data_IF_307583824980
#
_entry.id   IF_307583824980
#
_cell.length_a   1.000
_cell.length_b   1.000
_cell.length_c   1.000
_cell.angle_alpha   90.00
_cell.angle_beta   90.00
_cell.angle_gamma   90.00
#
_symmetry.space_group_name_H-M   'P 1'
#
loop_
_entity.id
_entity.type
_entity.pdbx_description
1 polymer ?
#
# COMPACT_ATOMS: atom_id res chain seq x y z
N UNK A 1 -15.21 -26.06 -19.91
CA UNK A 1 -16.10 -27.43 -19.10
C UNK A 1 -16.59 -27.10 -17.41
N UNK A 2 -17.53 -26.83 -17.34
CA UNK A 2 -18.37 -26.52 -16.25
C UNK A 2 -17.81 -27.80 -14.68
N UNK A 3 -17.21 -26.65 -13.73
CA UNK A 3 -16.88 -27.98 -12.26
C UNK A 3 -18.35 -28.58 -12.27
N UNK A 4 -18.21 -29.37 -10.91
CA UNK A 4 -19.35 -30.20 -10.59
C UNK A 4 -20.34 -28.95 -9.53
N UNK A 5 -19.49 -28.04 -8.95
CA UNK A 5 -20.39 -27.17 -8.33
C UNK A 5 -20.62 -25.51 -8.93
N UNK A 6 -21.97 -25.29 -9.05
CA UNK A 6 -21.54 -23.36 -9.20
C UNK A 6 -20.96 -22.58 -8.09
N UNK A 7 -20.71 -21.72 -8.23
CA UNK A 7 -19.73 -21.01 -7.27
C UNK A 7 -19.54 -19.25 -7.32
N UNK A 8 -19.66 -18.05 -6.65
CA UNK A 8 -19.55 -16.71 -6.27
C UNK A 8 -18.35 -16.37 -6.28
N UNK A 9 -17.46 -16.16 -6.98
CA UNK A 9 -16.26 -14.93 -6.44
C UNK A 9 -16.48 -13.26 -6.38
N UNK A 10 -15.22 -13.21 -5.76
CA UNK A 10 -15.42 -11.62 -5.51
C UNK A 10 -13.73 -11.49 -5.67
N UNK A 11 -13.17 -10.63 -6.12
CA UNK A 11 -12.18 -9.95 -6.73
C UNK A 11 -11.90 -8.67 -7.50
N UNK A 12 -10.70 -8.95 -8.46
CA UNK A 12 -10.46 -8.08 -9.18
C UNK A 12 -10.96 -7.65 -10.08
N UNK A 13 -11.12 -6.83 -11.09
CA UNK A 13 -11.61 -6.41 -12.53
C UNK A 13 -10.85 -7.58 -13.66
N UNK A 14 -9.66 -8.33 -13.57
CA UNK A 14 -8.97 -9.08 -14.26
C UNK A 14 -9.19 -10.37 -13.93
N UNK A 15 -10.43 -10.47 -13.39
CA UNK A 15 -11.14 -11.95 -12.74
C UNK A 15 -10.22 -12.67 -12.19
N UNK A 16 -9.29 -12.02 -11.20
CA UNK A 16 -8.17 -13.17 -9.94
C UNK A 16 -9.35 -12.90 -8.95
N UNK A 17 -9.62 -14.25 -8.86
CA UNK A 17 -10.66 -14.26 -7.66
C UNK A 17 -9.96 -14.13 -6.11
N UNK A 18 -10.67 -13.35 -5.30
CA UNK A 18 -9.75 -13.17 -3.83
C UNK A 18 -10.24 -13.79 -2.92
N UNK A 19 -11.30 -13.81 -2.79
CA UNK A 19 -12.66 -14.68 -2.53
C UNK A 19 -14.16 -15.60 -2.84
N UNK A 20 -14.49 -16.17 -2.22
CA UNK A 20 -15.51 -16.82 -2.70
C UNK A 20 -16.22 -17.56 -1.82
N UNK A 21 -17.70 -18.20 -2.66
CA UNK A 21 -18.26 -19.40 -1.99
C UNK A 21 -18.45 -20.13 -3.29
N UNK A 22 -18.86 -21.51 -3.18
CA UNK A 22 -19.91 -22.59 -3.58
C UNK A 22 -21.42 -23.10 -3.70
N UNK A 23 -21.87 -23.95 -4.13
CA UNK A 23 -23.53 -23.90 -3.73
C UNK A 23 -23.28 -25.52 -2.66
N UNK A 24 -22.37 -26.16 -2.70
CA UNK A 24 -21.80 -27.05 -1.69
C UNK A 24 -21.44 -26.77 -0.34
N UNK A 25 -21.48 -25.49 -0.43
CA UNK A 25 -21.34 -24.55 0.86
C UNK A 25 -19.48 -24.51 1.40
N UNK A 26 -18.78 -24.56 0.79
CA UNK A 26 -17.41 -23.98 0.73
C UNK A 26 -16.93 -22.76 0.46
N UNK A 27 -15.94 -22.20 1.51
CA UNK A 27 -15.89 -20.85 0.87
C UNK A 27 -14.32 -20.93 0.70
N UNK A 28 -13.53 -19.93 0.07
CA UNK A 28 -12.17 -19.60 -0.07
C UNK A 28 -11.97 -18.02 -0.15
N UNK A 29 -11.77 -17.62 0.94
CA UNK A 29 -10.40 -16.21 0.91
C UNK A 29 -9.28 -16.42 1.04
N UNK A 30 -8.68 -15.31 0.14
CA UNK A 30 -7.24 -15.08 0.03
C UNK A 30 -6.65 -14.06 0.37
N UNK A 31 -5.82 -14.21 1.50
CA UNK A 31 -4.73 -13.30 2.55
C UNK A 31 -3.51 -13.32 1.58
N UNK A 32 -3.26 -12.19 1.27
CA UNK A 32 -1.57 -11.47 0.69
C UNK A 32 -0.63 -11.53 2.18
N UNK A 33 0.25 -12.57 1.88
CA UNK A 33 1.39 -13.20 3.22
C UNK A 33 2.57 -13.17 2.01
N UNK A 34 3.81 -12.68 3.03
CA UNK A 34 5.16 -12.41 2.53
C UNK A 34 5.03 -14.23 1.85
N UNK A 35 6.05 -14.26 0.31
CA UNK A 35 5.94 -15.46 0.02
C UNK A 35 7.50 -15.99 0.93
N UNK A 36 7.00 -17.69 1.46
CA UNK A 36 7.67 -18.61 1.96
C UNK A 36 7.98 -19.40 0.79
N UNK A 37 9.38 -19.77 0.37
CA UNK A 37 10.19 -20.45 -0.21
C UNK A 37 10.02 -21.88 -0.12
N UNK A 38 9.04 -22.21 -0.64
CA UNK A 38 8.63 -23.87 -1.05
C UNK A 38 9.58 -24.37 -1.48
N UNK A 39 10.06 -25.81 -0.67
CA UNK A 39 10.55 -26.98 -1.52
C UNK A 39 9.69 -27.47 -2.31
N UNK A 40 9.53 -27.59 -3.76
CA UNK A 40 9.05 -27.95 -4.62
C UNK A 40 9.35 -29.51 -4.35
N UNK A 41 8.91 -30.53 -4.42
CA UNK A 41 8.79 -31.78 -4.54
C UNK A 41 8.90 -32.32 -5.80
N UNK A 42 9.87 -32.47 -6.66
CA UNK A 42 10.25 -32.30 -8.07
C UNK A 42 9.14 -33.52 -9.00
N UNK A 43 8.46 -34.64 -8.07
CA UNK A 43 8.19 -35.56 -8.12
C UNK A 43 6.36 -35.55 -8.39
N UNK A 44 6.37 -34.51 -7.97
CA UNK A 44 4.62 -33.32 -7.96
C UNK A 44 4.53 -32.14 -9.34
N UNK A 45 3.51 -32.26 -9.83
CA UNK A 45 3.04 -31.62 -11.01
C UNK A 45 2.77 -29.96 -9.70
N UNK A 46 3.69 -28.94 -10.07
CA UNK A 46 3.26 -27.75 -9.35
C UNK A 46 2.35 -26.93 -10.15
N UNK A 47 0.96 -26.40 -9.61
CA UNK A 47 0.09 -25.99 -10.00
C UNK A 47 0.56 -24.11 -9.70
N UNK A 48 1.08 -23.54 -10.93
CA UNK A 48 1.76 -21.83 -10.64
C UNK A 48 0.36 -21.02 -10.94
N UNK A 49 -0.45 -21.15 -11.16
CA UNK A 49 -1.63 -20.11 -11.58
C UNK A 49 -2.52 -20.74 -10.32
N UNK A 50 -2.23 -19.35 -9.22
CA UNK A 50 -3.29 -19.39 -8.29
C UNK A 50 -4.92 -19.16 -8.16
N UNK A 51 -5.09 -18.64 -9.46
CA UNK A 51 -6.04 -18.32 -10.05
C UNK A 51 -7.16 -19.38 -10.32
N UNK A 52 -6.32 -20.04 -11.16
CA UNK A 52 -6.68 -21.86 -11.43
C UNK A 52 -7.12 -22.51 -10.48
N UNK A 53 -5.85 -22.88 -9.84
CA UNK A 53 -6.27 -23.76 -8.25
C UNK A 53 -7.25 -23.15 -7.56
N UNK A 54 -7.93 -21.44 -7.66
CA UNK A 54 -8.64 -21.40 -6.52
C UNK A 54 -10.42 -21.73 -7.43
N UNK A 55 -9.93 -21.42 -8.54
CA UNK A 55 -11.33 -21.95 -9.51
C UNK A 55 -12.00 -23.31 -9.44
N UNK A 56 -10.72 -24.37 -9.65
CA UNK A 56 -11.23 -25.59 -9.58
C UNK A 56 -11.29 -26.08 -8.19
N UNK A 57 -10.99 -25.71 -6.80
CA UNK A 57 -11.42 -26.16 -5.75
C UNK A 57 -12.68 -25.58 -5.65
N UNK A 58 -13.23 -24.69 -6.00
CA UNK A 58 -14.67 -24.07 -5.74
C UNK A 58 -16.16 -24.62 -6.78
N UNK A 59 -15.22 -25.22 -7.78
CA UNK A 59 -15.62 -25.79 -8.99
C UNK A 59 -16.11 -27.22 -8.75
N UNK A 60 -15.29 -28.16 -7.71
CA UNK A 60 -14.90 -29.31 -7.62
C UNK A 60 -15.04 -30.02 -6.03
N UNK A 61 -14.57 -29.23 -5.26
CA UNK A 61 -15.03 -30.03 -3.27
C UNK A 61 -16.15 -29.29 -2.85
N UNK A 62 -16.34 -29.82 -2.11
CA UNK A 62 -17.55 -29.46 -1.49
C UNK A 62 -17.03 -29.77 0.27
N UNK A 63 -15.75 -30.06 0.49
CA UNK A 63 -15.38 -30.00 2.00
C UNK A 63 -14.37 -29.70 1.85
N UNK A 64 -13.72 -28.91 3.08
CA UNK A 64 -12.04 -28.59 3.14
C UNK A 64 -10.89 -29.80 2.58
N UNK A 65 -11.59 -31.35 3.63
CA UNK A 65 -10.95 -32.29 3.66
C UNK A 65 -10.33 -33.13 1.83
N UNK A 66 -12.07 -32.34 0.71
CA UNK A 66 -11.21 -32.62 -0.79
C UNK A 66 -10.20 -31.59 -1.68
N UNK A 67 -10.52 -30.40 -0.51
CA UNK A 67 -9.23 -29.00 -1.04
C UNK A 67 -7.87 -29.43 -0.12
N UNK A 68 -8.04 -30.05 0.87
CA UNK A 68 -6.56 -30.75 1.42
C UNK A 68 -5.91 -31.61 0.28
N UNK A 69 -7.15 -32.59 -0.02
CA UNK A 69 -6.69 -33.73 -0.72
C UNK A 69 -6.00 -33.37 -2.46
N UNK A 70 -6.55 -32.53 -2.83
CA UNK A 70 -6.55 -31.55 -4.30
C UNK A 70 -4.96 -30.54 -3.84
N UNK A 71 -4.95 -30.18 -3.19
CA UNK A 71 -3.66 -28.97 -2.63
C UNK A 71 -2.53 -29.95 -2.59
N UNK A 72 -2.53 -31.09 -1.86
CA UNK A 72 -1.45 -31.98 -1.79
C UNK A 72 -0.94 -32.87 -3.22
N UNK A 73 -2.18 -33.25 -3.80
CA UNK A 73 -1.67 -34.17 -5.01
C UNK A 73 -0.91 -32.86 -6.08
N UNK A 74 -1.32 -31.26 -5.78
CA UNK A 74 -0.63 -30.42 -6.77
C UNK A 74 0.39 -29.94 -6.08
N UNK A 75 0.78 -29.70 -5.52
CA UNK A 75 2.11 -29.19 -4.38
C UNK A 75 1.83 -27.94 -3.98
N UNK A 76 0.10 -27.01 -3.65
CA UNK A 76 0.12 -26.10 -3.75
C UNK A 76 0.10 -25.57 -2.22
N UNK A 77 0.25 -26.87 -0.63
CA UNK A 77 0.73 -26.36 0.34
C UNK A 77 1.35 -27.76 0.48
N UNK A 78 2.02 -27.46 1.85
CA UNK A 78 2.53 -28.41 2.87
C UNK A 78 1.25 -29.04 3.87
N UNK A 79 1.48 -30.43 4.04
CA UNK A 79 0.06 -30.63 5.07
C UNK A 79 0.19 -30.23 6.22
N UNK A 80 1.25 -30.09 6.44
CA UNK A 80 1.64 -29.19 8.17
C UNK A 80 1.32 -27.98 8.31
N UNK A 81 0.81 -27.10 6.69
CA UNK A 81 0.67 -26.17 7.01
C UNK A 81 -0.83 -25.32 7.09
N UNK A 82 -1.50 -26.85 6.49
CA UNK A 82 -3.28 -26.43 6.96
C UNK A 82 -3.79 -26.74 8.37
N UNK A 83 -4.43 -25.89 8.95
CA UNK A 83 -5.10 -25.63 9.79
C UNK A 83 -6.59 -26.70 9.68
N UNK A 84 -6.47 -27.46 10.09
CA UNK A 84 -8.09 -28.39 9.57
C UNK A 84 -9.35 -27.71 10.69
N UNK A 85 -10.20 -27.10 10.48
CA UNK A 85 -11.05 -26.33 11.31
C UNK A 85 -11.67 -27.44 12.51
N UNK A 86 -11.90 -26.23 13.28
CA UNK A 86 -12.41 -26.94 14.87
C UNK A 86 -13.63 -26.60 14.92
N UNK A 87 -14.56 -26.58 15.54
CA UNK A 87 -15.65 -25.87 16.21
C UNK A 87 -15.60 -24.24 16.59
N UNK A 88 -14.84 -23.99 16.47
CA UNK A 88 -13.69 -22.53 17.40
C UNK A 88 -13.85 -21.87 16.18
N UNK A 89 -14.23 -20.45 16.83
CA UNK A 89 -14.23 -19.30 16.15
C UNK A 89 -12.79 -18.63 15.89
N UNK A 90 -11.99 -18.49 15.13
CA UNK A 90 -10.94 -17.77 14.92
C UNK A 90 -10.49 -16.84 14.02
N UNK A 91 -9.62 -15.52 14.23
CA UNK A 91 -8.98 -14.92 13.36
C UNK A 91 -8.14 -15.39 11.98
N UNK A 92 -8.04 -14.75 11.27
CA UNK A 92 -6.76 -14.72 10.27
C UNK A 92 -6.55 -13.60 9.63
N UNK A 93 -5.25 -12.90 9.77
CA UNK A 93 -4.96 -12.22 8.93
C UNK A 93 -3.70 -12.29 8.11
N UNK A 94 -3.14 -11.39 8.13
CA UNK A 94 -1.88 -11.28 7.07
C UNK A 94 -0.15 -11.75 7.05
N UNK A 95 -0.47 -13.17 7.86
CA UNK A 95 0.54 -13.59 8.40
C UNK A 95 0.33 -15.06 8.22
N UNK A 96 0.86 -16.71 8.08
CA UNK A 96 0.55 -17.40 8.45
C UNK A 96 0.51 -18.37 9.70
N UNK A 97 -0.90 -18.43 9.90
CA UNK A 97 -0.84 -18.81 11.81
C UNK A 97 -0.18 -20.30 11.88
N UNK A 98 0.35 -21.16 11.51
CA UNK A 98 0.98 -22.37 11.79
C UNK A 98 2.31 -21.75 12.07
N UNK A 99 2.75 -20.67 11.54
CA UNK A 99 4.58 -20.35 11.53
C UNK A 99 4.79 -19.14 12.30
N UNK A 100 3.83 -18.61 12.67
CA UNK A 100 3.55 -17.40 13.10
C UNK A 100 3.58 -17.38 15.09
N UNK A 101 4.78 -16.82 15.93
CA UNK A 101 4.12 -17.09 17.37
C UNK A 101 2.91 -16.26 17.97
N UNK A 102 2.38 -16.76 19.21
CA UNK A 102 0.76 -16.03 19.07
C UNK A 102 1.62 -14.97 19.77
N UNK A 103 2.56 -14.51 20.06
CA UNK A 103 2.71 -13.33 20.87
C UNK A 103 2.90 -12.50 19.51
N UNK A 104 3.55 -12.84 18.38
CA UNK A 104 3.74 -12.01 17.16
C UNK A 104 2.12 -11.82 16.46
N UNK A 105 2.03 -12.52 16.58
CA UNK A 105 0.37 -12.83 16.24
C UNK A 105 -0.11 -11.14 16.83
N UNK A 106 -0.27 -10.81 17.88
CA UNK A 106 -0.54 -9.71 18.34
C UNK A 106 -0.12 -8.27 17.77
N UNK A 107 0.83 -8.39 17.17
CA UNK A 107 1.79 -7.18 17.40
C UNK A 107 1.11 -6.75 15.47
N UNK A 108 0.25 -7.60 15.12
CA UNK A 108 -0.52 -7.36 13.59
C UNK A 108 -1.83 -6.56 14.15
N UNK A 109 -2.18 -5.49 14.33
CA UNK A 109 -3.31 -4.51 14.61
C UNK A 109 -4.32 -4.95 14.76
N UNK A 110 -4.65 -5.73 13.23
CA UNK A 110 -5.76 -6.16 12.58
C UNK A 110 -6.35 -7.48 12.91
N UNK A 111 -5.21 -8.31 13.28
CA UNK A 111 -5.63 -9.42 14.26
C UNK A 111 -6.35 -8.78 15.75
N UNK A 112 -5.34 -8.27 16.37
CA UNK A 112 -5.12 -7.94 17.46
C UNK A 112 -7.15 -7.41 17.72
N UNK A 113 -7.15 -6.40 16.79
CA UNK A 113 -8.57 -6.13 17.20
C UNK A 113 -9.96 -7.11 16.72
N UNK A 114 -9.61 -7.91 16.31
CA UNK A 114 -10.40 -9.43 15.72
C UNK A 114 -10.49 -9.97 16.35
N UNK A 115 -9.03 -10.74 17.29
CA UNK A 115 -9.30 -11.35 18.47
C UNK A 115 -10.10 -11.00 19.52
N UNK A 116 -9.79 -9.63 20.13
CA UNK A 116 -10.38 -8.89 21.32
C UNK A 116 -11.72 -8.48 20.82
N UNK A 117 -12.40 -8.72 19.75
CA UNK A 117 -13.38 -8.97 20.00
C UNK A 117 -14.27 -9.74 19.91
N UNK A 118 -13.81 -11.39 19.51
CA UNK A 118 -14.31 -12.48 19.68
C UNK A 118 -14.27 -12.85 21.42
N UNK A 119 -12.93 -12.39 21.90
CA UNK A 119 -12.93 -12.51 23.44
C UNK A 119 -13.90 -11.89 24.33
N UNK A 120 -14.60 -10.35 24.08
CA UNK A 120 -15.04 -9.85 24.40
C UNK A 120 -16.47 -9.71 24.16
N UNK A 121 -17.12 -10.45 23.09
CA UNK A 121 -18.36 -10.64 22.94
C UNK A 121 -18.65 -12.16 23.05
N UNK A 122 -20.40 -12.41 23.13
CA UNK A 122 -20.80 -13.66 23.51
C UNK A 122 -20.96 -14.19 22.49
N UNK A 123 -21.10 -15.49 22.18
CA UNK A 123 -21.14 -16.21 21.21
C UNK A 123 -22.51 -16.47 20.20
N UNK A 124 -22.11 -15.34 19.11
CA UNK A 124 -23.21 -15.21 18.18
C UNK A 124 -22.96 -15.87 17.11
N UNK A 125 -23.86 -16.14 15.82
CA UNK A 125 -23.91 -16.25 14.51
C UNK A 125 -24.31 -15.43 13.87
N UNK A 126 -25.11 -14.49 14.00
CA UNK A 126 -25.94 -13.46 13.66
C UNK A 126 -25.22 -12.58 12.52
N UNK A 127 -26.20 -12.71 11.42
CA UNK A 127 -24.96 -11.91 10.41
C UNK A 127 -24.40 -10.03 11.06
N UNK A 128 -25.23 -10.02 12.16
CA UNK A 128 -24.86 -7.85 12.70
C UNK A 128 -23.93 -8.61 13.08
N UNK A 129 -23.47 -9.91 14.24
CA UNK A 129 -22.55 -9.97 14.75
C UNK A 129 -21.14 -10.22 13.47
N UNK A 130 -21.31 -10.89 12.70
CA UNK A 130 -20.33 -11.27 11.97
C UNK A 130 -20.20 -10.15 10.93
N UNK A 131 -20.95 -8.80 10.95
CA UNK A 131 -20.84 -7.21 10.36
C UNK A 131 -19.81 -6.74 11.58
N UNK A 132 -20.34 -6.17 12.52
CA UNK A 132 -19.62 -5.55 13.72
C UNK A 132 -18.14 -6.61 13.95
N UNK A 133 -17.70 -8.12 13.62
CA UNK A 133 -16.58 -8.29 13.59
C UNK A 133 -15.44 -7.58 12.12
N UNK A 134 -16.37 -7.56 11.13
CA UNK A 134 -15.86 -7.34 10.20
C UNK A 134 -15.76 -5.84 9.71
N UNK A 135 -16.68 -5.09 10.51
CA UNK A 135 -16.28 -3.51 11.01
C UNK A 135 -15.40 -2.85 11.57
N UNK A 136 -14.72 -4.24 13.00
CA UNK A 136 -13.60 -4.06 13.31
C UNK A 136 -12.20 -4.38 12.90
N UNK A 137 -12.41 -4.78 11.50
CA UNK A 137 -11.41 -5.52 11.07
C UNK A 137 -10.97 -4.92 9.91
N UNK A 138 -11.80 -4.06 9.70
CA UNK A 138 -10.89 -3.46 8.57
C UNK A 138 -9.89 -2.42 8.66
N UNK A 139 -9.28 -2.12 6.78
CA UNK A 139 -8.34 -1.49 7.37
C UNK A 139 -9.04 0.23 6.78
N UNK A 140 -8.56 0.92 7.49
CA UNK A 140 -8.78 2.45 6.83
C UNK A 140 -7.26 3.49 7.80
N UNK A 141 -6.77 3.74 6.23
CA UNK A 141 -5.54 4.69 6.60
C UNK A 141 -5.83 5.94 6.33
N UNK A 142 -5.97 6.11 7.71
CA UNK A 142 -6.57 7.53 7.60
C UNK A 142 -5.71 9.19 6.81
N UNK A 143 -4.66 8.52 6.01
CA UNK A 143 -3.79 9.90 5.43
C UNK A 143 -4.69 9.84 3.93
N UNK A 144 -5.49 9.51 3.24
CA UNK A 144 -5.97 8.93 2.25
C UNK A 144 -7.42 8.78 2.28
N UNK A 145 -7.54 7.84 3.28
CA UNK A 145 -8.56 6.97 3.46
C UNK A 145 -8.86 5.59 2.05
N UNK A 146 -7.21 5.56 2.33
CA UNK A 146 -7.40 3.87 1.49
C UNK A 146 -7.41 2.79 2.82
N UNK A 147 -7.59 2.01 2.26
CA UNK A 147 -7.96 0.54 2.79
C UNK A 147 -8.61 -0.91 2.76
N UNK A 148 -9.17 -0.94 3.27
CA UNK A 148 -10.17 -2.49 2.64
C UNK A 148 -10.83 -1.88 1.78
N UNK A 149 -11.20 -2.38 0.25
CA UNK A 149 -11.58 -1.98 -0.41
C UNK A 149 -13.08 -2.41 -0.88
N UNK A 150 -13.18 -3.79 0.01
CA UNK A 150 -14.59 -4.48 0.24
C UNK A 150 -14.49 -5.41 1.05
N UNK A 151 -15.84 -5.79 1.58
CA UNK A 151 -15.58 -6.37 2.68
C UNK A 151 -16.62 -7.53 2.17
N UNK A 152 -16.97 -8.87 3.21
CA UNK A 152 -18.20 -10.07 2.39
C UNK A 152 -18.45 -10.54 4.22
N UNK A 153 -19.56 -11.01 4.06
CA UNK A 153 -20.13 -12.19 4.80
C UNK A 153 -20.89 -12.81 4.00
N UNK A 154 -20.25 -14.10 4.44
CA UNK A 154 -20.55 -15.68 3.32
C UNK A 154 -21.78 -16.08 4.79
N UNK A 155 -22.53 -16.26 4.00
CA UNK A 155 -23.73 -17.08 4.41
C UNK A 155 -23.99 -18.84 4.25
N UNK A 156 -22.91 -19.97 4.53
CA UNK A 156 -22.75 -20.77 3.61
C UNK A 156 -24.08 -22.03 3.77
N UNK A 157 -24.58 -21.82 4.97
CA UNK A 157 -26.11 -22.74 4.58
C UNK A 157 -27.09 -22.72 4.08
N UNK A 158 -27.47 -21.05 4.27
CA UNK A 158 -28.64 -20.63 3.29
C UNK A 158 -27.49 -20.07 1.40
N UNK A 159 -26.47 -19.89 1.63
CA UNK A 159 -25.74 -19.34 0.52
C UNK A 159 -26.30 -18.07 -0.37
N UNK A 160 -26.10 -17.47 1.15
CA UNK A 160 -26.31 -15.84 0.78
C UNK A 160 -25.09 -15.19 0.70
N UNK A 161 -24.58 -14.22 0.11
CA UNK A 161 -23.14 -13.38 0.24
C UNK A 161 -23.84 -11.78 0.52
N UNK A 162 -23.53 -11.53 1.27
CA UNK A 162 -23.72 -10.26 1.52
C UNK A 162 -22.74 -9.08 1.52
N UNK A 163 -21.96 -8.25 0.65
CA UNK A 163 -21.31 -7.44 0.21
C UNK A 163 -21.44 -6.11 0.83
N UNK A 164 -20.02 -5.33 0.96
CA UNK A 164 -19.93 -4.16 1.43
C UNK A 164 -19.02 -3.54 0.73
N UNK A 165 -18.55 -2.14 0.64
CA UNK A 165 -17.90 -1.26 -0.18
C UNK A 165 -17.51 -0.52 0.72
N UNK A 166 -16.23 -0.44 0.81
CA UNK A 166 -15.31 0.61 0.87
C UNK A 166 -15.93 1.40 2.53
N UNK A 167 -15.90 0.76 3.55
CA UNK A 167 -15.98 0.86 4.40
C UNK A 167 -17.33 1.44 5.31
N UNK A 168 -18.61 1.87 4.25
CA UNK A 168 -19.83 1.59 3.92
C UNK A 168 -20.49 0.46 4.62
N UNK A 169 -20.92 0.31 5.65
CA UNK A 169 -21.28 -0.86 6.11
C UNK A 169 -22.75 -0.52 6.34
N UNK A 170 -23.28 0.65 6.24
CA UNK A 170 -24.63 1.28 5.88
C UNK A 170 -25.38 0.55 4.24
N UNK A 171 -24.62 0.66 3.61
CA UNK A 171 -25.02 0.01 2.37
C UNK A 171 -24.93 -1.34 1.82
N UNK A 172 -25.75 -2.09 1.66
CA UNK A 172 -24.96 -3.62 1.27
C UNK A 172 -25.71 -4.16 0.28
N UNK A 173 -24.55 -5.00 -0.30
CA UNK A 173 -26.13 -5.91 -1.98
C UNK A 173 -25.86 -7.74 -1.14
N UNK A 174 -26.96 -7.79 -1.69
CA UNK A 174 -27.14 -8.63 -1.24
C UNK A 174 -27.57 -10.19 -2.36
N UNK A 175 -26.37 -11.02 -2.34
CA UNK A 175 -26.75 -11.93 -3.34
C UNK A 175 -27.31 -13.89 -2.85
N UNK A 176 -27.67 -14.25 -3.45
CA UNK A 176 -28.34 -15.86 -3.24
C UNK A 176 -27.82 -16.47 -4.28
N UNK A 177 -26.85 -17.23 -3.74
CA UNK A 177 -26.05 -18.39 -4.71
C UNK A 177 -27.08 -18.99 -5.30
N UNK A 178 -27.96 -19.43 -5.06
CA UNK A 178 -29.16 -20.37 -6.10
C UNK A 178 -29.41 -19.60 -6.94
N UNK A 179 -30.14 -18.27 -6.27
CA UNK A 179 -30.45 -17.68 -7.83
C UNK A 179 -30.03 -16.83 -8.55
N UNK A 180 -28.52 -16.49 -8.46
CA UNK A 180 -27.75 -15.94 -9.27
C UNK A 180 -27.01 -16.99 -10.25
N UNK A 181 -27.01 -18.56 -9.63
CA UNK A 181 -26.71 -19.25 -10.77
C UNK A 181 -27.97 -20.05 -12.02
N UNK A 182 -29.04 -19.16 -11.46
CA UNK A 182 -30.14 -19.32 -12.11
C UNK A 182 -29.98 -18.56 -13.73
N UNK A 183 -29.71 -17.19 -13.38
CA UNK A 183 -29.16 -16.44 -14.43
C UNK A 183 -28.01 -16.46 -15.40
N UNK A 184 -27.50 -17.59 -14.85
CA UNK A 184 -26.34 -17.62 -15.79
C UNK A 184 -25.02 -17.48 -15.44
N UNK A 185 -23.91 -17.47 -16.34
CA UNK A 185 -22.76 -16.96 -16.14
C UNK A 185 -22.99 -15.51 -16.23
N UNK A 186 -22.78 -14.47 -15.26
CA UNK A 186 -22.52 -13.01 -15.21
C UNK A 186 -21.78 -12.23 -14.29
N UNK A 187 -21.35 -11.37 -14.24
CA UNK A 187 -20.77 -10.19 -13.33
C UNK A 187 -21.14 -8.94 -12.79
N UNK A 188 -20.75 -8.30 -11.93
CA UNK A 188 -20.90 -7.17 -11.41
C UNK A 188 -19.49 -6.62 -11.49
N UNK A 189 -19.33 -5.09 -11.39
CA UNK A 189 -18.68 -4.32 -11.01
C UNK A 189 -19.19 -3.55 -9.83
N UNK A 190 -18.49 -3.57 -8.66
CA UNK A 190 -18.77 -3.41 -7.58
C UNK A 190 -18.91 -1.90 -7.31
N UNK A 191 -18.08 -1.17 -8.30
CA UNK A 191 -18.31 0.21 -8.34
C UNK A 191 -19.69 0.78 -8.62
N UNK A 192 -20.12 -0.43 -9.84
CA UNK A 192 -21.45 -0.55 -10.26
C UNK A 192 -22.79 -0.20 -9.23
N UNK A 193 -22.50 -1.37 -8.12
CA UNK A 193 -23.96 -1.84 -7.81
C UNK A 193 -24.33 -0.61 -6.14
N UNK A 194 -23.29 -0.34 -6.12
CA UNK A 194 -23.17 0.61 -4.86
C UNK A 194 -23.16 2.13 -5.18
N UNK A 195 -24.19 2.84 -4.01
CA UNK A 195 -24.10 4.24 -3.94
C UNK A 195 -22.50 4.94 -3.83
N UNK A 196 -22.45 6.35 -4.85
CA UNK A 196 -21.53 6.57 -4.57
C UNK A 196 -20.90 6.51 -3.10
N UNK A 197 -19.72 6.34 -3.19
CA UNK A 197 -18.78 6.48 -1.81
C UNK A 197 -17.47 8.00 -1.48
N UNK A 198 -17.63 8.41 -0.81
CA UNK A 198 -17.09 9.62 -0.52
C UNK A 198 -16.00 9.27 -0.06
N UNK A 199 -15.58 8.59 0.93
CA UNK A 199 -14.37 7.97 0.77
C UNK A 199 -13.30 7.69 0.04
N UNK A 200 -14.40 6.74 -1.22
CA UNK A 200 -13.38 5.79 -2.40
C UNK A 200 -13.25 7.25 -3.27
N UNK A 201 -14.33 8.06 -3.09
CA UNK A 201 -13.84 9.25 -4.06
C UNK A 201 -12.08 9.97 -3.73
N UNK A 202 -12.58 10.46 -2.27
CA UNK A 202 -11.19 10.47 -1.69
C UNK A 202 -9.88 10.04 -2.04
N UNK A 203 -10.00 8.75 -2.80
CA UNK A 203 -8.98 7.93 -2.71
C UNK A 203 -8.68 7.53 -3.85
N UNK A 204 -9.32 7.68 -4.79
CA UNK A 204 -9.05 7.82 -6.12
C UNK A 204 -8.61 9.21 -6.73
N UNK A 205 -8.72 10.40 -6.69
CA UNK A 205 -9.02 11.74 -6.31
C UNK A 205 -7.61 11.75 -6.02
N UNK A 206 -7.03 11.00 -5.13
CA UNK A 206 -5.59 11.26 -4.51
C UNK A 206 -4.81 11.16 -5.37
N UNK A 207 -3.59 12.06 -5.90
CA UNK A 207 -2.55 12.50 -6.80
C UNK A 207 -1.27 11.97 -6.40
N UNK A 208 -0.63 10.62 -7.30
CA UNK A 208 0.68 10.36 -6.62
C UNK A 208 1.71 10.45 -8.12
N UNK A 209 2.80 10.23 -7.68
CA UNK A 209 3.67 10.59 -9.79
C UNK A 209 3.47 9.30 -10.43
N UNK A 210 2.30 8.29 -9.63
CA UNK A 210 2.44 6.66 -10.46
C UNK A 210 1.01 7.11 -11.10
N UNK A 211 -0.11 7.88 -10.61
CA UNK A 211 -1.36 7.89 -11.45
C UNK A 211 -1.62 9.04 -11.76
N UNK A 212 -0.51 10.01 -11.57
CA UNK A 212 -0.41 11.74 -12.56
C UNK A 212 0.78 11.84 -13.32
N UNK A 213 0.09 12.24 -14.46
CA UNK A 213 1.39 12.89 -15.62
C UNK A 213 1.80 13.93 -15.08
N UNK A 214 1.61 15.17 -14.49
CA UNK A 214 1.83 16.37 -14.28
C UNK A 214 2.91 15.92 -12.88
N UNK A 215 2.38 15.20 -12.15
CA UNK A 215 3.49 15.09 -11.10
C UNK A 215 4.54 14.15 -11.47
N UNK A 216 4.37 12.97 -12.13
CA UNK A 216 5.67 12.06 -12.52
C UNK A 216 6.77 13.39 -13.32
N UNK A 217 5.96 14.38 -14.20
CA UNK A 217 6.87 15.20 -15.16
C UNK A 217 7.66 16.02 -14.57
N UNK A 218 7.44 16.59 -13.12
CA UNK A 218 7.74 17.22 -12.37
C UNK A 218 8.69 16.85 -11.22
N UNK A 219 8.09 15.53 -10.88
CA UNK A 219 9.44 14.79 -10.52
C UNK A 219 10.65 14.33 -10.92
N UNK A 220 10.69 13.92 -12.72
CA UNK A 220 11.30 14.09 -13.51
C UNK A 220 12.58 15.42 -13.62
N UNK A 221 11.34 16.54 -13.66
CA UNK A 221 12.49 17.59 -13.97
C UNK A 221 13.02 17.98 -12.18
N UNK A 222 12.73 17.40 -10.96
CA UNK A 222 13.64 17.48 -10.08
C UNK A 222 14.82 16.74 -10.07
N UNK A 223 14.56 15.55 -10.24
CA UNK A 223 15.86 14.69 -10.51
C UNK A 223 16.61 15.07 -11.45
N UNK A 224 16.41 15.60 -12.58
CA UNK A 224 17.18 16.48 -13.53
C UNK A 224 17.99 17.71 -12.98
N UNK A 225 17.13 18.40 -12.59
CA UNK A 225 17.75 19.48 -11.99
C UNK A 225 18.73 19.43 -10.71
N UNK A 226 18.53 18.73 -9.99
CA UNK A 226 19.03 17.69 -8.16
C UNK A 226 20.85 17.48 -9.23
N UNK A 227 20.17 16.54 -9.98
CA UNK A 227 21.77 16.24 -10.20
C UNK A 227 22.47 17.09 -11.33
N UNK A 228 21.98 17.54 -11.99
CA UNK A 228 22.95 19.12 -12.63
C UNK A 228 23.65 19.89 -11.68
N UNK A 229 22.39 20.46 -10.60
CA UNK A 229 23.16 21.30 -9.46
C UNK A 229 24.18 20.39 -8.57
N UNK A 230 23.77 19.35 -8.37
CA UNK A 230 24.81 18.84 -7.33
C UNK A 230 25.69 19.10 -7.98
N UNK A 231 26.08 18.18 -9.74
CA UNK A 231 27.67 18.31 -9.48
C UNK A 231 28.19 19.49 -10.23
N UNK A 232 27.19 20.78 -10.58
CA UNK A 232 27.59 22.07 -10.62
C UNK A 232 28.35 22.98 -9.54
N UNK A 233 27.49 22.79 -8.35
CA UNK A 233 28.11 23.09 -6.99
C UNK A 233 29.40 22.43 -6.42
N UNK A 234 29.49 21.04 -6.59
CA UNK A 234 30.31 20.90 -6.36
C UNK A 234 31.81 21.28 -7.29
N UNK A 235 31.59 20.88 -8.30
CA UNK A 235 32.70 21.41 -9.37
C UNK A 235 33.14 22.87 -8.88
N UNK A 236 32.21 23.59 -8.93
CA UNK A 236 32.26 25.13 -8.82
C UNK A 236 32.87 25.73 -7.32
N UNK A 237 32.41 24.37 -6.34
CA UNK A 237 33.27 24.41 -4.48
C UNK A 237 34.89 23.69 -5.02
N UNK A 238 34.96 23.03 -5.83
CA UNK A 238 36.40 22.47 -5.85
C UNK A 238 37.14 23.47 -7.08
N UNK A 239 37.00 23.62 -7.40
CA UNK A 239 37.45 24.99 -8.17
C UNK A 239 37.72 26.48 -7.15
N UNK A 240 37.05 26.81 -6.90
CA UNK A 240 37.05 28.32 -5.79
C UNK A 240 37.45 28.23 -4.79
N UNK A 241 38.95 26.56 -4.34
CA UNK A 241 39.10 26.29 -2.53
C UNK A 241 39.72 27.24 -2.82
N UNK A 242 40.56 27.93 -3.12
CA UNK A 242 41.60 29.27 -2.51
C UNK A 242 40.57 30.20 -1.81
N UNK A 243 41.38 30.90 -1.07
CA UNK A 243 40.74 31.84 -0.25
C UNK A 243 40.67 33.35 -0.78
N UNK A 244 39.85 33.33 -1.60
CA UNK A 244 40.01 34.86 -2.00
C UNK A 244 39.51 35.91 -0.71
N UNK A 245 40.69 37.02 -0.15
CA UNK A 245 40.03 37.89 0.46
C UNK A 245 38.91 38.69 1.00
N UNK A 246 37.63 38.43 1.51
CA UNK A 246 36.32 38.42 1.57
C UNK A 246 36.11 39.97 1.83
N UNK A 247 35.94 40.72 0.95
CA UNK A 247 35.16 42.34 1.43
C UNK A 247 33.94 41.93 1.30
N UNK A 248 33.12 41.26 1.03
CA UNK A 248 31.47 40.92 0.99
C UNK A 248 31.70 39.69 0.83
N UNK A 249 31.21 39.00 1.69
CA UNK A 249 30.59 37.23 2.69
C UNK A 249 29.64 36.14 1.95
N UNK A 250 30.28 36.20 1.06
CA UNK A 250 29.44 34.60 0.20
C UNK A 250 30.62 33.52 1.00
N UNK A 251 30.12 32.85 1.63
CA UNK A 251 31.17 31.74 2.50
C UNK A 251 30.75 30.63 1.23
N UNK A 252 32.52 29.89 0.39
CA UNK A 252 32.70 28.76 0.01
C UNK A 252 31.72 27.14 -0.04
N UNK A 253 31.54 27.00 1.24
CA UNK A 253 30.77 26.01 2.04
C UNK A 253 29.22 26.45 1.95
N UNK A 254 28.93 27.34 1.67
CA UNK A 254 27.58 27.62 1.15
C UNK A 254 27.49 26.00 -0.52
N UNK A 255 28.42 26.43 -1.03
CA UNK A 255 28.39 25.51 -2.44
C UNK A 255 28.54 24.29 -1.88
N UNK A 256 29.04 23.35 -0.72
CA UNK A 256 29.55 22.33 -0.77
C UNK A 256 27.64 21.76 0.01
N UNK A 257 27.51 23.02 0.92
CA UNK A 257 25.81 22.33 1.54
C UNK A 257 24.91 21.75 0.39
N UNK A 258 24.67 23.40 -0.77
CA UNK A 258 23.90 22.69 -1.62
C UNK A 258 24.54 21.71 -2.58
N UNK A 259 25.51 20.79 -2.67
CA UNK A 259 25.81 20.21 -3.48
C UNK A 259 25.16 19.05 -2.53
N UNK A 260 25.35 18.78 -1.29
CA UNK A 260 24.77 18.07 -0.65
C UNK A 260 23.22 17.69 -0.10
N UNK A 261 22.74 18.90 -0.16
CA UNK A 261 21.44 19.01 -0.13
C UNK A 261 20.34 18.90 -1.76
N UNK A 262 21.07 19.15 -2.87
CA UNK A 262 20.96 18.48 -4.01
C UNK A 262 20.91 17.06 -4.33
N UNK A 263 21.73 16.22 -3.16
CA UNK A 263 22.16 14.84 -3.66
C UNK A 263 21.19 14.22 -2.90
N UNK A 264 21.03 14.74 -1.76
CA UNK A 264 19.81 14.53 -0.79
C UNK A 264 18.30 14.39 -1.26
N UNK A 265 18.10 15.42 -2.22
CA UNK A 265 16.70 15.53 -2.79
C UNK A 265 16.43 15.17 -3.45
N UNK A 266 17.62 14.96 -4.57
CA UNK A 266 17.94 13.74 -5.50
C UNK A 266 17.41 12.16 -5.24
N UNK A 267 18.53 11.44 -3.99
CA UNK A 267 18.27 10.53 -3.44
C UNK A 267 16.09 10.38 -3.45
N UNK A 268 15.80 11.56 -2.59
CA UNK A 268 14.85 11.51 -2.37
C UNK A 268 13.40 11.29 -3.50
N UNK A 269 13.79 12.69 -4.42
CA UNK A 269 12.85 12.45 -5.75
C UNK A 269 12.57 11.37 -6.40
N UNK A 270 13.85 10.00 -6.41
CA UNK A 270 13.86 8.95 -6.93
C UNK A 270 13.25 7.91 -6.16
N UNK A 271 12.91 7.82 -4.55
CA UNK A 271 12.22 7.21 -3.71
C UNK A 271 11.02 7.65 -3.88
N UNK A 272 10.50 8.92 -3.98
CA UNK A 272 9.17 9.25 -4.62
C UNK A 272 8.30 9.00 -5.78
N UNK A 273 9.71 8.87 -6.69
CA UNK A 273 8.99 8.43 -8.35
C UNK A 273 8.68 6.57 -8.28
N UNK A 274 9.92 6.13 -7.72
CA UNK A 274 9.65 4.81 -7.26
C UNK A 274 9.01 4.01 -6.63
N UNK A 275 8.29 4.13 -5.56
CA UNK A 275 7.48 3.82 -4.09
C UNK A 275 6.50 4.28 -3.64
N UNK A 276 5.61 3.86 -4.47
CA UNK A 276 4.00 4.21 -4.03
C UNK A 276 3.34 3.89 -2.60
N UNK A 277 4.24 2.81 -1.83
CA UNK A 277 3.96 2.99 -0.24
C UNK A 277 3.67 4.13 0.35
N UNK A 278 5.26 4.99 0.34
CA UNK A 278 5.76 6.24 0.81
C UNK A 278 3.93 6.99 0.73
N UNK A 279 3.26 6.65 -0.41
CA UNK A 279 2.09 7.93 -0.25
C UNK A 279 0.87 7.31 0.76
N UNK A 280 0.83 5.90 0.52
CA UNK A 280 -0.24 5.21 1.15
C UNK A 280 -0.31 4.79 2.72
N UNK A 281 1.29 4.80 3.22
CA UNK A 281 1.64 4.09 4.70
C UNK A 281 1.98 5.64 5.70
N UNK A 282 1.73 5.19 6.70
CA UNK A 282 2.36 6.81 7.71
C UNK A 282 3.62 5.84 7.44
N UNK A 283 4.33 7.64 7.31
CA UNK A 283 5.91 7.47 7.57
C UNK A 283 6.22 8.34 8.99
N UNK A 284 7.57 7.68 9.94
CA UNK A 284 8.25 6.65 10.25
C UNK A 284 7.07 4.89 9.61
N UNK A 285 7.45 4.29 9.04
CA UNK A 285 7.01 2.93 9.19
C UNK A 285 7.39 1.95 10.09
N UNK A 286 6.06 1.82 11.17
CA UNK A 286 6.34 1.26 12.81
C UNK A 286 6.42 -0.40 12.62
N UNK A 287 6.73 -1.03 11.10
CA UNK A 287 7.18 -2.38 11.49
C UNK A 287 8.22 -2.56 10.75
N UNK A 288 9.36 -1.38 9.82
CA UNK A 288 10.39 -1.85 9.77
C UNK A 288 11.33 -1.29 10.48
N UNK A 289 12.39 -2.27 10.56
CA UNK A 289 13.61 -2.26 11.26
C UNK A 289 14.35 -0.88 10.50
N UNK A 290 16.04 -0.22 11.28
CA UNK A 290 16.17 1.02 10.73
C UNK A 290 16.34 1.09 9.79
N UNK A 291 16.26 1.84 8.33
CA UNK A 291 16.31 1.53 6.89
C UNK A 291 16.20 3.01 6.58
N UNK A 292 16.82 3.50 5.37
CA UNK A 292 17.37 4.82 4.90
C UNK A 292 16.11 5.47 4.35
N UNK A 293 14.80 4.46 4.16
CA UNK A 293 13.54 4.95 3.75
C UNK A 293 12.94 5.50 4.96
N UNK A 294 13.26 4.85 5.92
CA UNK A 294 12.25 6.09 7.50
C UNK A 294 13.63 6.81 7.81
N UNK A 295 14.86 6.93 7.22
CA UNK A 295 15.22 8.50 7.46
C UNK A 295 15.13 9.29 6.13
N UNK A 296 14.75 8.81 4.93
CA UNK A 296 14.29 10.05 4.19
C UNK A 296 13.21 10.40 4.38
N UNK A 297 11.92 9.58 5.10
CA UNK A 297 10.72 9.98 5.87
C UNK A 297 10.69 11.65 6.77
N UNK A 298 11.97 12.09 7.24
CA UNK A 298 12.28 13.47 7.44
C UNK A 298 12.94 14.37 6.32
N UNK A 299 13.23 14.07 5.61
CA UNK A 299 13.32 14.96 4.39
C UNK A 299 12.38 16.21 4.28
N UNK A 300 11.40 15.98 4.05
CA UNK A 300 10.11 16.91 4.19
C UNK A 300 10.34 18.31 5.42
N UNK A 301 10.53 17.08 6.83
CA UNK A 301 10.65 18.83 7.75
C UNK A 301 12.02 19.12 7.63
N UNK A 302 13.14 18.78 6.94
CA UNK A 302 14.31 19.14 7.10
C UNK A 302 14.50 20.21 6.01
N UNK A 303 13.47 20.47 5.18
CA UNK A 303 13.01 21.35 4.17
C UNK A 303 12.13 22.38 4.67
N UNK A 304 11.59 22.25 5.61
CA UNK A 304 10.82 23.14 6.24
C UNK A 304 11.67 24.10 7.14
N UNK A 305 12.74 23.47 7.78
CA UNK A 305 13.94 24.32 8.84
C UNK A 305 14.58 25.21 7.82
N UNK A 306 15.15 24.64 6.51
CA UNK A 306 16.37 24.68 5.74
C UNK A 306 15.89 26.06 4.51
N UNK A 307 14.72 26.43 4.17
CA UNK A 307 13.89 27.11 3.05
C UNK A 307 14.06 28.38 3.22
N UNK A 308 14.03 28.70 4.98
CA UNK A 308 13.97 30.25 4.93
C UNK A 308 15.54 30.89 4.49
N UNK A 309 16.15 30.03 5.53
CA UNK A 309 17.69 31.02 5.51
C UNK A 309 18.44 30.32 3.87
N UNK A 310 18.46 29.42 3.46
CA UNK A 310 18.22 29.49 1.76
C UNK A 310 17.67 30.44 1.18
N UNK A 311 16.45 31.17 1.02
CA UNK A 311 15.63 32.11 0.67
C UNK A 311 16.57 33.41 0.67
N UNK A 312 16.67 33.82 2.53
CA UNK A 312 17.52 35.09 2.47
C UNK A 312 19.21 34.84 2.23
N UNK A 313 19.90 33.79 1.81
CA UNK A 313 21.12 33.13 1.47
C UNK A 313 20.85 33.79 -0.86
N UNK A 314 19.88 33.22 -0.87
CA UNK A 314 19.66 33.75 -2.30
C UNK A 314 19.70 35.07 -2.78
N UNK A 315 18.55 35.47 -2.24
CA UNK A 315 18.75 37.34 -2.45
C UNK A 315 19.59 38.01 -1.96
N UNK A 316 20.31 37.67 -1.05
CA UNK A 316 21.58 38.59 -0.67
C UNK A 316 22.98 37.88 -1.89
N UNK A 317 22.93 37.00 -2.49
CA UNK A 317 23.56 36.17 -3.27
C UNK A 317 23.34 37.28 -4.79
N UNK A 318 21.82 37.15 -5.44
CA UNK A 318 21.64 37.94 -6.66
C UNK A 318 21.92 39.10 -6.36
N UNK A 319 22.12 39.88 -5.08
CA UNK A 319 21.99 41.47 -5.07
C UNK A 319 23.94 41.85 -5.08
N UNK A 320 24.32 40.53 -4.81
CA UNK A 320 25.72 40.76 -4.73
C UNK A 320 26.89 40.16 -6.10
N UNK A 321 27.71 40.44 -6.31
CA UNK A 321 29.26 40.81 -7.05
C UNK A 321 29.68 39.22 -7.26
N UNK A 322 29.61 38.43 -6.36
CA UNK A 322 30.77 37.01 -5.98
C UNK A 322 30.26 36.05 -6.79
N UNK A 323 28.98 35.66 -7.07
CA UNK A 323 28.55 34.85 -7.99
C UNK A 323 28.32 34.94 -8.96
N UNK A 324 28.72 34.47 -10.36
CA UNK A 324 28.77 34.13 -11.59
C UNK A 324 27.02 34.07 -11.96
N UNK A 325 26.42 34.94 -12.97
CA UNK A 325 25.36 35.41 -12.90
C UNK A 325 24.71 33.69 -13.38
N UNK A 326 25.03 32.77 -13.94
CA UNK A 326 24.63 31.49 -14.10
C UNK A 326 24.29 30.94 -12.70
N UNK A 327 25.40 30.91 -11.56
CA UNK A 327 25.42 30.22 -10.39
C UNK A 327 23.86 30.66 -9.87
N UNK A 328 24.01 32.21 -9.78
CA UNK A 328 22.80 32.69 -9.20
C UNK A 328 21.29 32.43 -9.39
N UNK A 329 21.36 32.01 -10.87
CA UNK A 329 19.99 31.51 -11.56
C UNK A 329 19.85 30.34 -11.38
N UNK A 330 20.81 30.09 -11.60
CA UNK A 330 20.65 27.84 -10.72
C UNK A 330 20.15 28.21 -9.77
N UNK A 331 20.73 28.83 -8.60
CA UNK A 331 20.67 28.67 -7.22
C UNK A 331 19.48 29.22 -7.10
N UNK A 332 18.93 30.37 -7.93
CA UNK A 332 17.19 30.59 -7.81
C UNK A 332 15.95 29.74 -8.14
N UNK A 333 16.56 28.64 -9.22
CA UNK A 333 15.91 27.72 -9.83
C UNK A 333 15.43 26.60 -8.94
N UNK A 334 16.95 26.00 -8.23
CA UNK A 334 16.51 25.43 -6.90
C UNK A 334 15.56 25.73 -5.73
N UNK A 335 15.59 26.99 -5.25
CA UNK A 335 14.73 27.77 -4.35
C UNK A 335 13.38 27.40 -4.65
N UNK A 336 13.43 27.91 -5.74
CA UNK A 336 11.77 27.69 -6.23
C UNK A 336 11.56 26.33 -6.86
N UNK A 337 12.34 25.12 -6.99
CA UNK A 337 11.57 23.68 -7.24
C UNK A 337 11.64 23.22 -5.39
N UNK A 338 12.46 23.87 -4.74
CA UNK A 338 12.65 23.39 -2.83
C UNK A 338 11.14 24.02 -2.16
N UNK A 339 10.54 25.11 -2.80
CA UNK A 339 9.12 25.65 -2.49
C UNK A 339 7.88 24.89 -3.09
N UNK A 340 8.18 24.61 -4.44
CA UNK A 340 7.11 23.38 -4.87
C UNK A 340 7.02 22.27 -4.29
N UNK A 341 8.16 21.76 -3.88
CA UNK A 341 8.48 20.45 -3.09
C UNK A 341 7.68 20.59 -1.85
N UNK A 342 7.93 21.79 -0.92
CA UNK A 342 7.08 21.59 0.45
C UNK A 342 5.86 21.73 -0.21
N UNK A 343 5.47 22.69 -0.96
CA UNK A 343 3.92 22.31 -1.27
C UNK A 343 3.51 21.38 -1.42
N UNK A 344 4.02 20.33 -2.41
CA UNK A 344 3.39 19.39 -2.80
C UNK A 344 3.86 18.04 -1.67
N UNK A 345 4.35 18.28 -0.46
CA UNK A 345 4.73 17.68 0.55
C UNK A 345 3.39 17.59 1.32
N UNK A 346 2.97 18.94 1.74
CA UNK A 346 2.03 19.44 2.64
C UNK A 346 0.53 18.58 1.65
N UNK A 347 0.66 19.10 0.30
CA UNK A 347 -1.08 18.34 -0.27
C UNK A 347 -0.54 16.46 0.19
N UNK A 348 0.66 15.60 0.19
CA UNK A 348 0.52 14.47 0.51
C UNK A 348 0.15 13.92 1.53
N UNK A 349 0.53 15.21 2.49
CA UNK A 349 -0.06 14.99 4.24
C UNK A 349 1.16 14.63 4.73
N UNK A 350 2.36 14.72 4.52
CA UNK A 350 3.55 14.40 5.12
C UNK A 350 3.95 14.88 5.96
N UNK A 351 4.19 15.80 6.20
CA UNK A 351 3.92 16.52 7.95
C UNK A 351 3.19 16.03 8.70
N UNK A 352 2.31 15.26 8.37
CA UNK A 352 0.99 14.01 9.36
C UNK A 352 1.85 13.54 9.63
N UNK A 353 2.64 13.31 10.84
CA UNK A 353 3.46 12.39 12.04
C UNK A 353 2.54 11.50 13.11
N UNK A 354 1.72 12.22 12.81
CA UNK A 354 0.96 11.60 14.39
C UNK A 354 -0.40 11.24 14.17
#
# INVERSE_FOLDING_TARGET
TFGKFGAVYVGYSDNFPQGGMNEAGLAFDGLAIYPKVLNPDPTKTTETNPNKFIREILQNCSTVEEVRNYAIKYLVMEPDTMMTGSDKKYIIANFCPSNTPDKEKLSFDRYKRGNDFLLNHTDDTSSNYCLSLVDTMHECRNKIGDGTLYSYVADLEDGNLSLYFYHDFKHTKKFNLKTELAKGNHSFEILNIFPTNTEYKKFIDFKTPQNDVVIRLFLIFCEILFSFSSLFFLISFLRNRKPIPQANGTNPTLKILLFALNAILLYYATILSNNIAIFYFPSPYKDWKFSLLNIAAYIPFLMLVIIVPLITQNIKILKGTTWTTFSKYLFTLNNLTYLALIFLFAYWKFYNVF
#
